data_IF_604152599807
#
_entry.id   IF_604152599807
#
_cell.length_a   1.000
_cell.length_b   1.000
_cell.length_c   1.000
_cell.angle_alpha   90.00
_cell.angle_beta   90.00
_cell.angle_gamma   90.00
#
_symmetry.space_group_name_H-M   'P 1'
#
loop_
_entity.id
_entity.type
_entity.pdbx_description
1 polymer ?
#
# COMPACT_ATOMS: atom_id res chain seq x y z
N UNK A 1 42.27 7.03 2.46
CA UNK A 1 40.79 7.12 1.81
C UNK A 1 40.34 5.92 2.04
N UNK A 2 39.36 6.65 3.40
CA UNK A 2 37.88 6.23 3.78
C UNK A 2 36.94 6.61 2.65
N UNK A 3 36.40 5.41 2.40
CA UNK A 3 34.61 5.53 1.31
C UNK A 3 34.19 5.72 2.50
N UNK A 4 33.59 6.74 2.76
CA UNK A 4 32.24 7.11 3.32
C UNK A 4 31.42 6.31 2.52
N UNK A 5 31.42 5.00 2.34
CA UNK A 5 30.14 4.54 1.75
C UNK A 5 28.08 5.19 2.20
N UNK A 6 28.45 5.75 1.19
CA UNK A 6 26.83 6.67 1.36
C UNK A 6 25.79 5.78 2.12
N UNK A 7 25.33 5.93 3.40
CA UNK A 7 24.03 5.46 4.03
C UNK A 7 22.80 5.62 3.81
N UNK A 8 22.55 6.73 2.74
CA UNK A 8 21.50 7.16 2.33
C UNK A 8 21.11 6.81 1.21
N UNK A 9 21.73 5.88 0.51
CA UNK A 9 21.20 5.45 -1.03
C UNK A 9 19.88 4.40 -0.90
N UNK A 10 18.93 4.13 0.33
CA UNK A 10 17.76 3.06 0.11
C UNK A 10 16.29 3.99 0.69
N UNK A 11 16.22 4.52 1.29
CA UNK A 11 15.64 5.41 1.88
C UNK A 11 14.53 5.27 0.93
N UNK A 12 13.30 5.29 0.64
CA UNK A 12 11.98 5.49 -0.18
C UNK A 12 11.81 6.23 -0.01
N UNK A 13 11.33 7.52 -0.58
CA UNK A 13 10.50 9.17 -0.62
C UNK A 13 9.21 8.68 -0.26
N UNK A 14 8.70 9.42 0.69
CA UNK A 14 7.31 9.53 0.96
C UNK A 14 6.26 9.46 -0.16
N UNK A 15 6.58 9.57 -1.65
CA UNK A 15 5.76 9.70 -2.39
C UNK A 15 5.84 8.21 -2.76
N UNK A 16 7.26 7.37 -2.89
CA UNK A 16 7.01 6.08 -3.83
C UNK A 16 6.29 5.16 -2.44
N UNK A 17 6.90 5.57 -1.18
CA UNK A 17 6.28 4.67 0.18
C UNK A 17 4.76 4.86 -0.18
N UNK A 18 4.03 5.83 -0.50
CA UNK A 18 2.49 6.20 -0.77
C UNK A 18 1.99 5.22 -1.87
N UNK A 19 3.01 5.31 -3.01
CA UNK A 19 2.99 4.15 -4.03
C UNK A 19 3.09 2.64 -4.04
N UNK A 20 3.77 2.49 -3.02
CA UNK A 20 4.24 0.74 -2.93
C UNK A 20 2.58 0.67 -1.72
N UNK A 21 2.06 1.94 -0.86
CA UNK A 21 1.27 0.96 0.20
C UNK A 21 -0.40 1.54 -0.92
N UNK A 22 -0.19 2.19 -1.52
CA UNK A 22 -1.39 2.00 -2.35
C UNK A 22 -1.50 0.96 -3.37
N UNK A 23 -0.74 0.38 -3.19
CA UNK A 23 -0.67 -0.43 -4.79
C UNK A 23 -1.05 -2.21 -3.90
N UNK A 24 -0.38 -2.29 -2.76
CA UNK A 24 -0.02 -3.65 -1.67
C UNK A 24 -2.00 -3.71 -1.39
N UNK A 25 -2.15 -3.02 -0.61
CA UNK A 25 -3.65 -2.26 -0.46
C UNK A 25 -4.43 -2.35 -1.56
N UNK A 26 -4.23 -2.56 -2.80
CA UNK A 26 -4.89 -2.31 -4.01
C UNK A 26 -5.50 -3.64 -4.25
N UNK A 27 -4.06 -4.49 -4.23
CA UNK A 27 -4.05 -6.29 -4.00
C UNK A 27 -4.99 -6.91 -3.34
N UNK A 28 -5.10 -6.09 -1.38
CA UNK A 28 -5.74 -7.01 -0.53
C UNK A 28 -7.35 -6.66 -1.05
N UNK A 29 -7.53 -5.73 -1.34
CA UNK A 29 -9.51 -5.52 -1.80
C UNK A 29 -9.66 -6.40 -3.34
N UNK A 30 -8.70 -6.65 -3.70
CA UNK A 30 -9.15 -7.68 -4.58
C UNK A 30 -10.17 -8.80 -4.34
N UNK A 31 -11.43 -9.44 -5.17
CA UNK A 31 -11.74 -10.26 -4.42
C UNK A 31 -11.11 -11.86 -5.31
N UNK A 32 -10.89 -11.71 -6.33
CA UNK A 32 -10.18 -12.46 -7.53
C UNK A 32 -8.83 -12.58 -7.40
N UNK A 33 -7.74 -13.30 -7.69
CA UNK A 33 -6.70 -13.27 -8.48
C UNK A 33 -6.29 -12.49 -9.53
N UNK A 34 -4.90 -12.36 -9.79
CA UNK A 34 -4.63 -11.38 -10.73
C UNK A 34 -4.89 -12.26 -12.08
N UNK A 35 -5.14 -11.64 -13.62
CA UNK A 35 -4.99 -12.65 -14.80
C UNK A 35 -3.40 -12.67 -14.96
N UNK A 36 -2.85 -13.91 -14.96
CA UNK A 36 -1.82 -14.85 -15.50
C UNK A 36 -0.65 -13.62 -15.95
N UNK A 37 -0.84 -12.64 -17.33
CA UNK A 37 -0.19 -11.43 -17.92
C UNK A 37 0.20 -10.40 -16.77
N UNK A 38 -1.10 -10.45 -16.00
CA UNK A 38 -1.12 -9.14 -14.73
C UNK A 38 0.14 -10.08 -13.77
N UNK A 39 0.13 -10.84 -12.91
CA UNK A 39 -0.05 -11.41 -12.26
C UNK A 39 2.09 -12.14 -12.54
N UNK A 40 2.26 -12.21 -13.82
CA UNK A 40 3.83 -12.08 -14.27
C UNK A 40 4.57 -10.82 -14.40
N UNK A 41 3.60 -9.20 -14.73
CA UNK A 41 4.03 -8.35 -14.23
C UNK A 41 4.31 -7.80 -12.90
N UNK A 42 3.55 -8.32 -11.91
CA UNK A 42 3.83 -7.98 -10.81
C UNK A 42 5.13 -8.85 -10.15
N UNK A 43 5.37 -10.05 -10.86
CA UNK A 43 6.25 -10.89 -10.35
C UNK A 43 7.78 -10.50 -10.69
N UNK A 44 7.62 -9.63 -11.55
CA UNK A 44 9.12 -8.62 -12.11
C UNK A 44 9.49 -7.79 -11.53
N UNK A 45 8.78 -7.19 -10.79
CA UNK A 45 9.20 -5.85 -10.19
C UNK A 45 9.76 -6.01 -9.02
N UNK A 46 11.22 -5.31 -9.16
CA UNK A 46 12.24 -4.91 -7.86
C UNK A 46 11.88 -4.06 -6.94
N UNK A 47 11.70 -3.98 -5.73
CA UNK A 47 11.46 -2.65 -5.06
C UNK A 47 12.77 -2.44 -4.24
N UNK A 48 13.23 -1.18 -3.95
CA UNK A 48 12.63 0.43 -4.33
C UNK A 48 12.66 0.42 -5.62
N UNK A 49 13.25 -0.60 -6.89
CA UNK A 49 14.13 0.12 -8.05
C UNK A 49 12.89 0.49 -8.81
N UNK A 50 12.21 -0.56 -8.98
CA UNK A 50 10.70 -0.56 -10.46
C UNK A 50 9.24 -0.29 -9.40
N UNK A 51 9.05 1.24 -8.72
CA UNK A 51 8.41 1.70 -8.05
C UNK A 51 7.01 2.30 -8.84
N UNK A 52 8.53 3.00 -10.02
CA UNK A 52 7.30 3.91 -10.77
C UNK A 52 6.71 3.09 -11.85
N UNK A 53 7.07 1.66 -11.68
CA UNK A 53 6.11 0.65 -12.76
C UNK A 53 4.38 0.38 -12.10
N UNK A 54 4.26 0.44 -10.69
CA UNK A 54 3.16 0.07 -10.11
C UNK A 54 1.89 0.51 -10.27
N UNK A 55 2.14 2.01 -10.92
CA UNK A 55 1.28 2.41 -11.40
C UNK A 55 0.71 2.18 -12.55
N UNK A 56 1.46 1.75 -13.56
CA UNK A 56 1.28 1.01 -15.06
C UNK A 56 0.68 0.02 -15.10
N UNK A 57 1.08 -0.81 -13.88
CA UNK A 57 0.51 -2.29 -13.83
C UNK A 57 -1.21 -1.77 -13.50
N UNK A 58 -1.44 -1.54 -12.29
CA UNK A 58 -2.50 -0.86 -11.35
C UNK A 58 -3.12 -0.37 -12.86
N UNK A 59 -2.96 0.69 -13.87
CA UNK A 59 -3.97 1.29 -14.79
C UNK A 59 -4.48 0.50 -15.77
N UNK A 60 -3.11 -0.68 -16.16
CA UNK A 60 -3.59 -2.15 -17.39
C UNK A 60 -4.76 -3.04 -16.52
N UNK A 61 -5.02 -2.85 -15.65
CA UNK A 61 -6.07 -4.19 -15.02
C UNK A 61 -7.33 -3.45 -14.08
N UNK A 62 -8.52 -2.98 -15.30
CA UNK A 62 -9.46 -2.19 -14.25
C UNK A 62 -9.63 -2.21 -12.88
N UNK A 63 -9.77 -3.75 -12.24
CA UNK A 63 -9.99 -3.63 -11.24
C UNK A 63 -9.23 -3.58 -10.29
N UNK A 64 -8.11 -3.34 -10.64
CA UNK A 64 -6.86 -3.42 -9.96
C UNK A 64 -6.35 -1.50 -9.70
N UNK A 65 -6.80 -1.26 -11.00
CA UNK A 65 -6.79 0.64 -10.91
C UNK A 65 -8.17 1.26 -10.04
N UNK A 66 -9.31 0.85 -10.11
CA UNK A 66 -10.32 1.02 -8.89
C UNK A 66 -9.52 1.49 -7.92
N UNK A 67 -9.26 0.21 -7.01
CA UNK A 67 -8.86 0.23 -5.72
C UNK A 67 -7.32 1.02 -5.46
N UNK A 68 -6.49 1.06 -6.52
CA UNK A 68 -5.37 1.85 -6.54
C UNK A 68 -5.73 3.31 -6.20
N UNK A 69 -6.87 4.05 -7.56
CA UNK A 69 -7.27 4.93 -7.02
C UNK A 69 -7.42 5.53 -5.91
N UNK A 70 -8.65 4.64 -5.08
CA UNK A 70 -9.34 5.07 -4.10
C UNK A 70 -8.39 5.12 -3.05
N UNK A 71 -7.61 3.94 -2.49
CA UNK A 71 -6.55 4.18 -1.75
C UNK A 71 -5.51 5.49 -2.27
N UNK A 72 -5.20 5.60 -3.13
CA UNK A 72 -4.26 7.22 -2.99
C UNK A 72 -4.46 8.35 -2.66
N UNK A 73 -6.34 8.50 -3.43
CA UNK A 73 -6.97 9.53 -3.22
C UNK A 73 -6.83 9.31 -1.57
N UNK A 74 -7.35 8.79 -0.81
CA UNK A 74 -7.34 8.45 0.76
C UNK A 74 -6.05 8.65 1.34
N UNK A 75 -4.83 8.41 0.70
CA UNK A 75 -3.55 8.68 1.31
C UNK A 75 -3.32 10.25 1.20
N UNK A 76 -3.74 10.70 -0.29
CA UNK A 76 -3.54 12.01 -0.31
C UNK A 76 -4.37 13.07 0.55
N UNK A 77 -5.50 12.73 0.69
CA UNK A 77 -6.83 13.09 1.63
C UNK A 77 -5.78 13.46 3.06
N UNK A 78 -5.36 12.22 3.47
CA UNK A 78 -5.11 11.92 5.00
C UNK A 78 -3.93 13.31 5.43
N UNK A 79 -3.04 13.34 4.16
CA UNK A 79 -2.28 13.78 4.22
C UNK A 79 -2.71 15.77 3.89
N UNK A 80 -3.20 16.05 3.60
CA UNK A 80 -3.74 17.04 3.73
C UNK A 80 -4.54 17.80 4.55
N UNK A 81 -5.84 16.43 5.11
CA UNK A 81 -5.94 16.40 6.99
C UNK A 81 -5.14 16.79 7.70
N UNK A 82 -3.83 16.45 7.90
CA UNK A 82 -2.89 16.60 8.84
C UNK A 82 -2.63 17.92 8.82
N UNK A 83 -2.22 18.39 7.57
CA UNK A 83 -1.60 19.96 6.95
C UNK A 83 -2.88 20.89 7.42
N UNK A 84 -3.91 20.72 7.77
CA UNK A 84 -5.12 21.77 7.97
C UNK A 84 -5.66 21.51 9.28
N UNK A 85 -5.41 20.86 9.95
CA UNK A 85 -6.83 20.27 10.81
C UNK A 85 -8.21 20.07 10.67
N UNK A 86 -9.23 19.38 11.73
CA UNK A 86 -10.48 18.45 11.26
C UNK A 86 -11.16 19.29 10.59
N UNK A 87 -11.74 19.12 9.53
CA UNK A 87 -13.15 19.53 8.69
C UNK A 87 -14.21 18.11 8.67
N UNK A 88 -15.31 18.24 8.61
CA UNK A 88 -16.42 17.24 8.67
C UNK A 88 -16.46 17.14 7.56
N UNK A 89 -16.64 15.21 6.96
CA UNK A 89 -16.73 15.08 5.89
C UNK A 89 -18.62 14.40 5.92
N UNK A 90 -19.26 15.07 4.83
CA UNK A 90 -20.98 14.70 4.52
C UNK A 90 -21.01 13.36 4.46
N UNK A 91 -22.12 12.82 4.58
CA UNK A 91 -22.02 11.02 4.79
C UNK A 91 -22.68 10.72 4.37
N UNK A 92 -22.35 9.71 3.36
CA UNK A 92 -22.54 8.51 2.66
C UNK A 92 -22.83 7.04 2.98
N UNK A 93 -23.87 6.51 3.88
CA UNK A 93 -23.55 5.52 4.80
C UNK A 93 -23.13 4.12 4.52
N UNK A 94 -23.66 3.44 2.89
CA UNK A 94 -22.42 2.29 2.78
C UNK A 94 -20.72 2.50 2.19
N UNK A 95 -21.04 3.33 1.22
CA UNK A 95 -19.29 3.66 0.82
C UNK A 95 -18.61 4.46 2.30
N UNK A 96 -18.55 4.82 2.99
CA UNK A 96 -18.18 5.60 4.35
C UNK A 96 -17.81 4.08 5.10
N UNK A 97 -18.52 2.99 4.86
CA UNK A 97 -18.06 2.16 5.95
C UNK A 97 -16.87 1.38 5.62
N UNK A 98 -16.60 0.96 4.68
CA UNK A 98 -15.34 0.87 3.96
C UNK A 98 -14.32 1.78 3.70
N UNK A 99 -15.07 2.94 3.63
CA UNK A 99 -14.20 4.27 3.31
C UNK A 99 -13.36 4.67 4.80
N UNK A 100 -14.43 4.16 5.96
CA UNK A 100 -13.85 4.35 7.54
C UNK A 100 -12.94 3.41 8.12
N UNK A 101 -13.03 2.24 7.60
CA UNK A 101 -11.76 1.16 7.82
C UNK A 101 -10.77 0.97 6.90
N UNK A 102 -11.22 1.28 5.82
CA UNK A 102 -9.98 1.74 4.39
C UNK A 102 -9.00 2.64 5.12
N UNK A 103 -9.53 3.58 5.54
CA UNK A 103 -8.93 5.31 6.45
C UNK A 103 -8.61 4.93 7.64
N UNK A 104 -8.88 4.12 8.40
CA UNK A 104 -8.49 3.45 9.73
C UNK A 104 -7.35 2.70 9.69
N UNK A 105 -7.36 2.28 8.64
CA UNK A 105 -6.50 0.63 8.62
C UNK A 105 -5.09 1.69 8.02
N UNK A 106 -5.51 2.62 7.28
CA UNK A 106 -4.43 3.46 6.50
C UNK A 106 -3.27 4.60 7.18
N UNK A 107 -4.42 4.71 8.48
CA UNK A 107 -4.01 5.55 9.35
C UNK A 107 -2.93 4.29 10.26
N UNK A 108 -3.52 3.79 10.78
CA UNK A 108 -2.37 2.77 11.86
C UNK A 108 -1.19 2.51 10.77
N UNK A 109 -1.62 1.87 9.61
CA UNK A 109 -0.59 1.61 8.83
C UNK A 109 0.99 3.07 8.68
N UNK A 110 0.18 4.02 8.37
CA UNK A 110 1.04 5.03 7.95
C UNK A 110 1.68 5.63 9.33
N UNK A 111 1.05 5.57 10.58
CA UNK A 111 1.65 5.66 11.57
C UNK A 111 2.74 4.82 12.11
N UNK A 112 2.61 3.35 11.83
CA UNK A 112 3.04 2.35 12.92
C UNK A 112 4.43 1.32 11.66
N UNK A 113 4.21 1.81 10.00
CA UNK A 113 4.73 0.88 9.14
C UNK A 113 5.63 1.90 8.64
N UNK A 114 7.10 1.51 9.37
CA UNK A 114 7.83 1.95 8.80
C UNK A 114 8.28 1.56 7.25
N UNK A 115 9.01 2.58 6.56
CA UNK A 115 9.37 2.59 5.16
C UNK A 115 10.68 1.30 4.54
N UNK A 116 11.21 0.93 5.50
CA UNK A 116 12.05 -0.48 5.44
C UNK A 116 11.38 -1.40 5.71
N UNK A 117 10.39 -1.72 6.53
CA UNK A 117 9.36 -3.00 6.78
C UNK A 117 8.53 -3.14 5.38
N UNK A 118 7.98 -1.41 4.94
CA UNK A 118 6.96 -1.99 3.52
C UNK A 118 7.87 -2.32 2.68
N UNK A 119 9.05 -1.72 2.69
CA UNK A 119 9.90 -2.60 1.19
C UNK A 119 9.56 -4.66 1.67
N UNK A 120 10.16 -4.88 2.98
CA UNK A 120 10.64 -6.29 3.17
C UNK A 120 8.89 -6.92 3.41
N UNK A 121 7.71 -6.36 3.36
CA UNK A 121 6.42 -6.58 3.11
C UNK A 121 6.06 -7.04 1.67
N UNK A 122 6.47 -5.99 0.66
CA UNK A 122 6.32 -6.47 -0.76
C UNK A 122 6.95 -7.61 -1.58
N UNK A 123 8.38 -7.83 -0.79
CA UNK A 123 8.76 -8.93 -1.52
C UNK A 123 8.07 -10.32 -1.59
N UNK A 124 7.73 -10.81 -0.38
CA UNK A 124 6.56 -12.02 -0.63
C UNK A 124 5.22 -11.82 -1.21
N UNK A 125 4.76 -10.71 -0.97
CA UNK A 125 3.72 -10.55 -2.11
C UNK A 125 4.19 -10.73 -3.93
N UNK A 126 5.34 -9.67 -4.21
CA UNK A 126 5.29 -10.18 -5.30
C UNK A 126 6.48 -11.33 -6.21
N UNK A 127 6.33 -12.21 -5.10
CA UNK A 127 7.22 -13.09 -5.37
C UNK A 127 6.25 -14.65 -5.23
N UNK A 128 5.19 -14.03 -5.23
CA UNK A 128 3.62 -15.27 -4.62
C UNK A 128 3.60 -15.57 -5.96
N UNK A 129 3.01 -16.92 -6.53
CA UNK A 129 2.18 -17.29 -7.39
C UNK A 129 0.97 -16.83 -7.33
N UNK A 130 0.68 -16.03 -6.20
CA UNK A 130 -1.00 -15.41 -6.29
C UNK A 130 -0.54 -14.69 -5.33
N UNK A 131 -0.80 -13.09 -5.47
CA UNK A 131 -0.05 -12.38 -4.96
C UNK A 131 -1.52 -11.33 -4.62
N UNK A 132 -2.66 -11.77 -4.59
CA UNK A 132 -4.01 -11.40 -3.93
C UNK A 132 -3.76 -12.12 -2.57
N UNK A 133 -3.93 -13.72 -2.63
CA UNK A 133 -4.23 -14.04 -1.90
C UNK A 133 -3.23 -14.01 -0.77
N UNK A 134 -1.76 -13.56 -0.73
CA UNK A 134 -0.38 -13.31 -0.24
C UNK A 134 -0.47 -12.29 0.39
N UNK A 135 -1.22 -10.91 -0.42
CA UNK A 135 -1.17 -9.58 0.57
C UNK A 135 -2.66 -9.98 1.31
N UNK A 136 -3.72 -10.53 0.76
CA UNK A 136 -4.52 -10.77 2.07
C UNK A 136 -4.06 -11.52 3.30
N UNK A 137 -3.36 -12.72 3.49
CA UNK A 137 -2.68 -13.06 4.65
C UNK A 137 -1.83 -11.75 5.13
N UNK A 138 -0.77 -11.57 4.47
CA UNK A 138 0.03 -10.35 5.43
C UNK A 138 -0.52 -9.57 5.51
N UNK A 139 -1.50 -8.64 5.15
CA UNK A 139 -2.57 -7.64 5.78
C UNK A 139 -3.40 -8.43 6.97
N UNK A 140 -3.87 -9.17 6.76
CA UNK A 140 -4.65 -9.73 8.09
C UNK A 140 -3.51 -9.78 9.30
N UNK A 141 -2.51 -10.41 8.80
CA UNK A 141 -1.66 -10.38 10.26
C UNK A 141 -1.21 -8.78 10.67
N UNK A 142 -1.02 -8.11 9.88
CA UNK A 142 -0.45 -7.03 10.37
C UNK A 142 -1.34 -5.83 10.72
N UNK A 143 -3.06 -6.08 10.47
CA UNK A 143 -3.89 -5.30 10.90
C UNK A 143 -4.86 -5.96 12.20
N UNK A 144 -4.42 -7.51 12.11
CA UNK A 144 -4.38 -8.20 13.96
C UNK A 144 -3.73 -8.00 14.83
N UNK A 145 -2.07 -7.29 14.55
CA UNK A 145 -0.84 -6.82 15.02
C UNK A 145 -1.42 -5.51 15.57
N UNK A 146 -1.71 -4.62 14.89
CA UNK A 146 -2.23 -2.98 15.06
C UNK A 146 -3.35 -2.81 15.94
N UNK A 147 -4.15 -4.26 15.96
CA UNK A 147 -5.28 -4.24 16.97
C UNK A 147 -5.39 -4.62 18.09
N UNK A 148 -4.39 -5.47 18.69
CA UNK A 148 -3.88 -5.28 19.64
C UNK A 148 -3.59 -4.29 20.84
N UNK A 149 -4.11 -4.34 22.33
CA UNK A 149 -3.53 -3.36 23.00
C UNK A 149 -1.86 -3.94 23.33
N UNK A 150 -0.86 -3.09 23.26
CA UNK A 150 -0.07 -3.28 23.93
C UNK A 150 0.39 -3.51 25.37
N UNK A 151 0.77 -4.39 26.19
CA UNK A 151 0.55 -4.90 27.75
C UNK A 151 1.23 -3.61 28.09
#
# INVERSE_FOLDING_TARGET
MGSFYNYWEFIMQPLEASELKAFLLALYQLDAPLPDDVQAQVNNINIPADIDKLYDIAMNYPPLATYYEQIHESLNANSKIRSRGPLPAKINHAAEQQSTEINNILVAIDEQLEDEKLTEISKPIFKAADSVSKAKDIWAIIIRSLQMPMP
#
